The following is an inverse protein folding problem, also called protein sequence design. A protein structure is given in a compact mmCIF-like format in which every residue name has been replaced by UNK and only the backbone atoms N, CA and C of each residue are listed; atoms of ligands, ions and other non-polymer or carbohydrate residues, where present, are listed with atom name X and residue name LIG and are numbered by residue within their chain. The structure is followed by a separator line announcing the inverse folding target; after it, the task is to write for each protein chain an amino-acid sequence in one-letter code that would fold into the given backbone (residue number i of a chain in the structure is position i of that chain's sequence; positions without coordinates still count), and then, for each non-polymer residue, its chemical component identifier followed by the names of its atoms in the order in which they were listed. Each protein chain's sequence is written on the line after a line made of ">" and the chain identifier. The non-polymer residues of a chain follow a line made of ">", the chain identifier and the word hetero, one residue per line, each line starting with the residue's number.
data_IF_990846076595
#
_entry.id   IF_990846076595
#
_cell.length_a   1.000
_cell.length_b   1.000
_cell.length_c   1.000
_cell.angle_alpha   90.00
_cell.angle_beta   90.00
_cell.angle_gamma   90.00
#
_symmetry.space_group_name_H-M   'P 1'
#
loop_
_entity.id
_entity.type
_entity.pdbx_description
1 polymer ?
#
# COMPACT_ATOMS: atom_id res chain seq x y z
N UNK A 1 30.22 18.66 14.41
CA UNK A 1 28.85 19.17 14.16
C UNK A 1 27.74 18.78 14.22
N UNK A 2 27.32 18.20 15.69
CA UNK A 2 26.20 17.55 16.87
C UNK A 2 25.69 17.76 16.14
N UNK A 3 24.47 16.50 15.51
CA UNK A 3 23.11 16.55 14.50
C UNK A 3 22.58 16.40 15.56
N UNK A 4 21.71 17.37 15.72
CA UNK A 4 20.37 17.55 16.91
C UNK A 4 19.65 16.53 15.95
N UNK A 5 19.51 15.25 17.11
CA UNK A 5 18.50 14.20 16.91
C UNK A 5 17.20 14.79 16.72
N UNK A 6 16.65 15.20 15.63
CA UNK A 6 15.18 15.39 16.01
C UNK A 6 14.27 14.31 16.28
N UNK A 7 13.68 14.64 17.42
CA UNK A 7 13.22 13.58 18.08
C UNK A 7 11.34 13.48 17.68
N UNK A 8 11.35 14.14 16.61
CA UNK A 8 10.07 13.94 15.96
C UNK A 8 9.96 12.88 14.92
N UNK A 9 9.21 12.23 14.68
CA UNK A 9 8.92 11.06 13.87
C UNK A 9 7.96 11.57 12.41
N UNK A 10 8.36 10.87 11.45
CA UNK A 10 7.53 11.34 10.09
C UNK A 10 6.35 11.47 9.78
N UNK A 11 5.75 11.16 11.17
CA UNK A 11 4.06 11.85 11.70
C UNK A 11 3.74 12.64 11.98
N UNK A 12 4.94 13.13 12.60
CA UNK A 12 4.44 14.38 12.93
C UNK A 12 4.56 14.36 14.77
N UNK A 13 4.93 13.52 15.61
CA UNK A 13 4.51 12.93 16.52
C UNK A 13 6.31 12.77 16.96
N UNK A 14 6.32 13.03 18.83
CA UNK A 14 7.47 12.87 19.42
C UNK A 14 7.43 11.27 19.52
N UNK A 15 9.21 10.60 19.13
CA UNK A 15 8.92 9.30 18.96
C UNK A 15 8.78 8.29 20.17
N UNK A 16 9.25 9.32 21.18
CA UNK A 16 8.48 8.99 22.62
C UNK A 16 7.28 8.33 22.89
N UNK A 17 5.99 9.14 21.58
CA UNK A 17 4.72 9.22 21.54
C UNK A 17 4.50 7.74 20.81
N UNK A 18 5.39 7.26 20.32
CA UNK A 18 4.67 6.01 19.67
C UNK A 18 4.78 5.03 20.42
N UNK A 19 5.14 4.68 21.76
CA UNK A 19 4.93 3.97 22.39
C UNK A 19 3.42 3.38 22.92
N UNK A 20 3.31 1.95 23.11
CA UNK A 20 1.52 1.98 23.76
C UNK A 20 0.99 2.73 24.69
N UNK A 21 1.72 3.59 25.68
CA UNK A 21 1.16 4.72 26.69
C UNK A 21 1.40 5.72 26.04
N UNK A 22 2.31 5.67 25.09
CA UNK A 22 2.12 7.50 24.21
C UNK A 22 0.76 7.34 23.20
N UNK A 23 -0.07 6.82 23.04
CA UNK A 23 -1.34 5.74 22.02
C UNK A 23 -2.14 5.89 22.62
N UNK A 24 -2.24 5.68 24.18
CA UNK A 24 -3.37 6.18 25.41
C UNK A 24 -3.25 6.98 25.81
N UNK A 25 -2.09 7.84 26.04
CA UNK A 25 -2.27 9.90 26.32
C UNK A 25 -3.21 10.66 25.54
N UNK A 26 -3.61 10.12 24.36
CA UNK A 26 -4.63 10.44 23.52
C UNK A 26 -6.12 10.96 24.34
N UNK A 27 -5.80 11.73 25.54
CA UNK A 27 -6.76 11.87 26.23
C UNK A 27 -7.88 12.89 26.27
N UNK A 28 -8.45 12.42 25.52
CA UNK A 28 -10.23 12.65 24.98
C UNK A 28 -11.18 11.33 25.74
N UNK A 29 -11.82 11.75 26.30
CA UNK A 29 -13.35 10.26 26.58
C UNK A 29 -14.06 10.31 25.31
N UNK A 30 -13.80 11.12 24.20
CA UNK A 30 -14.80 11.07 23.22
C UNK A 30 -13.73 9.58 22.27
N UNK A 31 -14.86 8.81 21.52
CA UNK A 31 -14.19 7.34 20.64
C UNK A 31 -13.23 7.75 19.63
N UNK A 32 -12.05 7.28 19.53
CA UNK A 32 -10.66 6.83 18.49
C UNK A 32 -11.63 7.35 17.20
N UNK A 33 -11.06 8.61 16.33
CA UNK A 33 -11.70 8.35 15.03
C UNK A 33 -10.57 8.64 14.13
N UNK A 34 -10.55 8.22 12.73
CA UNK A 34 -9.22 8.17 11.98
C UNK A 34 -9.18 9.40 11.64
N UNK A 35 -10.75 10.70 12.17
CA UNK A 35 -10.50 11.72 10.95
C UNK A 35 -9.92 13.21 12.00
N UNK A 36 -10.28 12.69 13.52
CA UNK A 36 -9.65 13.87 14.38
C UNK A 36 -8.41 13.51 15.14
N UNK A 37 -8.26 12.22 14.83
CA UNK A 37 -7.15 11.35 15.74
C UNK A 37 -5.87 11.00 14.74
N UNK A 38 -5.98 11.18 13.66
CA UNK A 38 -4.75 10.99 12.87
C UNK A 38 -4.25 12.52 12.14
N UNK A 39 -2.89 12.58 12.12
CA UNK A 39 -2.55 14.04 11.45
C UNK A 39 -2.06 13.66 10.14
N UNK A 40 -2.47 14.63 9.21
CA UNK A 40 -2.36 14.37 7.76
C UNK A 40 -0.95 14.31 7.55
N UNK A 41 -0.26 13.43 6.82
CA UNK A 41 0.79 13.16 6.10
C UNK A 41 1.06 13.84 5.26
N UNK A 42 2.17 15.14 5.65
CA UNK A 42 2.17 15.56 4.75
C UNK A 42 3.62 15.26 3.77
N UNK A 43 4.54 14.65 3.88
CA UNK A 43 5.38 14.19 2.75
C UNK A 43 5.10 12.21 3.03
N UNK A 44 5.21 11.83 2.37
CA UNK A 44 5.53 9.88 1.92
C UNK A 44 7.13 9.72 2.35
N UNK A 45 7.89 9.07 3.16
CA UNK A 45 8.80 8.90 3.40
C UNK A 45 9.39 7.57 2.85
N UNK A 46 7.79 6.62 2.80
CA UNK A 46 8.33 5.28 2.75
C UNK A 46 7.80 4.73 1.02
N UNK A 47 8.43 4.78 0.53
CA UNK A 47 8.69 4.46 -0.91
C UNK A 47 9.82 3.65 -1.13
N UNK A 48 9.87 3.13 -2.52
CA UNK A 48 11.23 2.94 -2.73
C UNK A 48 10.80 1.28 -3.53
N UNK A 49 11.87 0.87 -4.02
CA UNK A 49 11.83 -0.81 -3.92
C UNK A 49 12.19 -2.04 -2.86
N UNK A 50 11.05 -3.11 -3.28
CA UNK A 50 10.92 -4.27 -2.20
C UNK A 50 12.11 -5.39 -3.66
N UNK A 51 12.94 -5.23 -2.55
CA UNK A 51 14.03 -6.46 -2.96
C UNK A 51 13.53 -7.73 -2.39
N UNK A 52 13.22 -8.95 -3.46
CA UNK A 52 12.60 -9.76 -3.13
C UNK A 52 14.14 -10.54 -3.37
N UNK A 53 14.98 -11.76 -2.54
CA UNK A 53 15.80 -12.43 -3.11
C UNK A 53 15.84 -13.42 -3.64
N UNK A 54 14.36 -13.94 -4.43
CA UNK A 54 14.48 -14.72 -5.88
C UNK A 54 13.26 -14.37 -6.66
N UNK A 55 13.17 -12.78 -6.91
CA UNK A 55 12.68 -12.35 -8.19
C UNK A 55 12.81 -12.17 -8.65
N UNK A 56 12.88 -12.20 -10.29
CA UNK A 56 13.56 -11.57 -10.94
C UNK A 56 12.95 -10.01 -11.35
N UNK A 57 12.02 -9.63 -10.79
CA UNK A 57 11.29 -8.57 -10.89
C UNK A 57 11.39 -7.06 -9.74
N UNK A 58 11.69 -6.15 -10.15
CA UNK A 58 11.81 -5.26 -9.50
C UNK A 58 10.10 -4.39 -8.94
N UNK A 59 9.74 -4.97 -7.39
CA UNK A 59 8.48 -4.37 -6.79
C UNK A 59 8.69 -3.12 -6.41
N UNK A 60 7.91 -1.95 -7.20
CA UNK A 60 8.08 -0.62 -6.12
C UNK A 60 6.53 -0.81 -5.26
N UNK A 61 6.91 0.58 -4.71
CA UNK A 61 6.09 0.53 -3.47
C UNK A 61 5.58 1.90 -3.22
N UNK A 62 4.68 2.58 -2.63
CA UNK A 62 4.48 4.00 -2.24
C UNK A 62 3.61 3.54 -1.49
N UNK A 63 3.45 4.36 0.02
CA UNK A 63 2.45 4.64 1.03
C UNK A 63 1.85 6.14 0.68
N UNK A 64 0.53 5.84 0.71
CA UNK A 64 0.01 6.66 0.13
C UNK A 64 -1.32 7.48 1.44
N UNK A 65 -1.71 8.97 1.64
CA UNK A 65 -2.85 8.94 2.21
C UNK A 65 -4.63 8.37 2.08
N UNK A 66 -4.83 8.29 2.89
CA UNK A 66 -6.35 7.83 2.59
C UNK A 66 -7.74 8.94 1.65
N UNK A 67 -6.70 10.20 1.51
CA UNK A 67 -7.53 11.13 0.78
C UNK A 67 -6.70 11.32 -0.09
N UNK A 68 -5.32 10.95 -0.80
CA UNK A 68 -4.56 10.75 -2.06
C UNK A 68 -5.99 10.68 -3.42
N UNK A 69 -5.58 11.69 -4.22
CA UNK A 69 -7.28 11.20 -4.89
C UNK A 69 -6.32 10.25 -6.03
N UNK A 70 -7.46 9.33 -6.76
CA UNK A 70 -7.04 8.24 -7.23
C UNK A 70 -6.14 8.21 -8.76
N UNK A 71 -6.51 9.38 -9.15
CA UNK A 71 -5.78 10.29 -10.13
C UNK A 71 -4.65 10.28 -10.31
N UNK A 72 -4.23 10.89 -8.90
CA UNK A 72 -2.76 11.29 -9.39
C UNK A 72 -1.70 9.74 -8.94
N UNK A 73 -2.83 8.84 -8.34
CA UNK A 73 -2.40 7.12 -8.34
C UNK A 73 -2.12 7.03 -9.43
N UNK A 74 -3.17 6.74 -10.41
CA UNK A 74 -3.13 6.60 -12.11
C UNK A 74 -1.74 7.29 -12.84
N UNK A 75 -1.89 8.29 -12.64
CA UNK A 75 -0.77 8.87 -13.37
C UNK A 75 0.64 8.78 -12.81
N UNK A 76 0.55 8.28 -11.85
CA UNK A 76 2.40 7.53 -11.04
C UNK A 76 2.19 6.74 -11.35
N UNK A 77 1.43 5.28 -11.76
CA UNK A 77 0.93 4.16 -12.39
C UNK A 77 1.85 4.51 -13.92
N UNK A 78 1.16 5.10 -14.61
CA UNK A 78 1.33 5.64 -15.86
C UNK A 78 2.41 6.09 -16.48
N UNK A 79 3.15 6.65 -15.47
CA UNK A 79 4.73 7.39 -15.83
C UNK A 79 5.60 6.39 -15.72
N UNK A 80 5.46 5.15 -14.65
CA UNK A 80 6.45 4.74 -15.16
C UNK A 80 6.24 2.70 -15.85
N UNK A 81 4.39 2.70 -16.20
CA UNK A 81 4.12 2.21 -17.37
C UNK A 81 4.13 2.32 -18.66
N UNK A 82 5.23 2.06 -19.49
CA UNK A 82 5.11 2.12 -20.61
C UNK A 82 4.32 2.36 -21.83
N UNK A 83 3.01 1.48 -21.25
CA UNK A 83 1.34 1.32 -21.75
C UNK A 83 0.42 1.27 -20.81
N UNK A 84 -0.70 1.92 -21.18
CA UNK A 84 -2.22 2.28 -20.40
C UNK A 84 -2.43 0.46 -20.81
N UNK A 85 -2.87 -0.03 -19.51
CA UNK A 85 -3.72 -1.15 -19.74
C UNK A 85 -5.17 -1.11 -20.36
N UNK A 86 -5.30 -2.15 -21.37
CA UNK A 86 -6.66 -2.03 -21.58
C UNK A 86 -7.77 -2.85 -20.92
N UNK A 87 -7.38 -3.69 -19.98
CA UNK A 87 -7.97 -4.28 -18.90
C UNK A 87 -7.60 -4.24 -17.59
N UNK A 88 -8.56 -4.34 -16.81
CA UNK A 88 -8.44 -4.28 -15.42
C UNK A 88 -9.34 -5.04 -14.53
N UNK A 89 -8.13 -6.05 -13.88
CA UNK A 89 -9.09 -7.65 -13.17
C UNK A 89 -8.50 -6.81 -12.00
N UNK A 90 -10.20 -6.63 -10.98
CA UNK A 90 -9.64 -6.74 -9.61
C UNK A 90 -10.46 -8.00 -8.87
N UNK A 91 -9.55 -8.89 -8.40
CA UNK A 91 -9.35 -10.24 -7.73
C UNK A 91 -9.99 -9.48 -6.19
N UNK A 92 -10.80 -9.81 -5.37
CA UNK A 92 -11.37 -9.39 -4.52
C UNK A 92 -11.44 -10.98 -3.68
N UNK A 93 -11.30 -11.19 -2.53
CA UNK A 93 -11.55 -12.33 -1.21
C UNK A 93 -12.05 -12.19 -0.10
N UNK A 94 -11.74 -13.17 1.09
CA UNK A 94 -11.83 -12.96 2.23
C UNK A 94 -10.62 -12.46 2.82
N UNK A 95 -10.49 -12.35 4.02
CA UNK A 95 -9.15 -12.38 4.87
C UNK A 95 -8.42 -13.98 5.27
N UNK A 96 -9.80 -14.84 5.93
CA UNK A 96 -9.54 -16.24 5.50
C UNK A 96 -9.34 -16.69 4.66
N UNK A 97 -8.17 -17.92 4.84
CA UNK A 97 -7.75 -19.31 4.12
C UNK A 97 -9.07 -19.98 3.90
N UNK A 98 -8.78 -20.14 2.36
CA UNK A 98 -10.02 -20.32 2.13
C UNK A 98 -9.19 -21.98 0.93
N UNK A 99 -10.24 -23.20 1.10
CA UNK A 99 -9.36 -23.96 -0.09
C UNK A 99 -10.03 -24.43 -1.11
N UNK A 100 -9.62 -24.14 -1.98
CA UNK A 100 -10.18 -24.86 -3.61
C UNK A 100 -9.83 -25.88 -3.84
N UNK A 101 -10.24 -26.75 -4.10
CA UNK A 101 -10.21 -28.05 -5.40
C UNK A 101 -9.27 -28.17 -6.36
N UNK A 102 -8.36 -29.00 -6.30
CA UNK A 102 -7.29 -28.77 -7.45
C UNK A 102 -7.58 -28.24 -8.78
N UNK A 103 -9.14 -28.90 -9.32
CA UNK A 103 -9.31 -28.75 -10.23
C UNK A 103 -9.27 -26.99 -10.37
N UNK A 104 -10.28 -26.69 -9.45
CA UNK A 104 -11.04 -25.11 -9.29
C UNK A 104 -9.53 -24.58 -9.88
N UNK A 105 -8.80 -24.59 -8.47
CA UNK A 105 -7.63 -23.87 -8.89
C UNK A 105 -7.20 -23.74 -9.78
N UNK A 106 -6.57 -25.01 -10.50
CA UNK A 106 -5.84 -24.66 -11.82
C UNK A 106 -6.28 -24.46 -12.85
N UNK A 107 -7.71 -24.35 -13.25
CA UNK A 107 -8.82 -23.58 -14.13
C UNK A 107 -9.22 -22.23 -14.01
N UNK A 108 -8.81 -21.49 -13.06
CA UNK A 108 -8.74 -20.37 -11.85
C UNK A 108 -7.70 -19.65 -12.42
N UNK A 109 -6.33 -20.35 -11.83
CA UNK A 109 -5.08 -19.76 -12.51
C UNK A 109 -4.77 -19.23 -13.73
N UNK A 110 -5.38 -20.70 -14.75
CA UNK A 110 -5.08 -20.63 -16.53
C UNK A 110 -5.73 -19.42 -17.01
N UNK A 111 -7.20 -19.51 -16.10
CA UNK A 111 -8.28 -18.97 -17.46
C UNK A 111 -7.40 -16.89 -16.87
N UNK A 112 -6.79 -16.84 -15.44
CA UNK A 112 -6.43 -15.45 -15.64
C UNK A 112 -5.10 -15.08 -16.43
N UNK A 113 -4.12 -16.05 -16.12
CA UNK A 113 -3.22 -15.73 -16.91
C UNK A 113 -3.35 -16.04 -18.29
N UNK A 114 -4.10 -16.07 -18.90
CA UNK A 114 -4.81 -16.70 -20.45
C UNK A 114 -5.34 -14.97 -20.77
N UNK A 115 -6.07 -14.85 -19.88
CA UNK A 115 -7.05 -13.57 -20.17
C UNK A 115 -5.76 -12.16 -19.66
N UNK A 116 -4.93 -12.31 -19.47
CA UNK A 116 -3.79 -11.03 -18.89
C UNK A 116 -2.91 -11.35 -20.60
N UNK A 117 -2.89 -12.33 -20.84
CA UNK A 117 -1.98 -12.16 -21.78
C UNK A 117 -2.77 -11.75 -23.09
N UNK A 118 -3.71 -12.58 -23.26
CA UNK A 118 -4.89 -11.89 -24.77
C UNK A 118 -4.71 -10.27 -24.50
N UNK A 119 -5.11 -9.58 -23.47
CA UNK A 119 -5.45 -7.99 -23.24
C UNK A 119 -4.48 -7.45 -23.26
N UNK A 120 -2.91 -8.15 -22.98
CA UNK A 120 -1.55 -7.34 -22.88
C UNK A 120 -0.79 -7.49 -24.02
N UNK A 121 -1.32 -8.09 -25.45
CA UNK A 121 -0.86 -8.32 -26.61
C UNK A 121 -1.82 -7.30 -27.77
N UNK A 122 -2.57 -7.18 -27.36
CA UNK A 122 -3.57 -5.61 -28.24
C UNK A 122 -2.20 -4.33 -27.92
#
# INVERSE_FOLDING_TARGET
>A
PQQEQNDECDCGRLKSSHSYEGLLESQSNAPWNFRSCSAPMKDTKNFGILHHPYELYLTKFIRCEMKTPAEALYNLICEDCSQQPSLIISICGGEKYFKMNKRLEKEFMRGIIEAAKVAGNV
#
